data_IF_513184133873
#
_entry.id   IF_513184133873
#
_cell.length_a   1.000
_cell.length_b   1.000
_cell.length_c   1.000
_cell.angle_alpha   90.00
_cell.angle_beta   90.00
_cell.angle_gamma   90.00
#
_symmetry.space_group_name_H-M   'P 1'
#
loop_
_entity.id
_entity.type
_entity.pdbx_description
1 polymer ?
#
# COMPACT_ATOMS: atom_id res chain seq x y z
N UNK A 1 -8.60 -21.86 -8.97
CA UNK A 1 -7.44 -21.59 -7.59
C UNK A 1 -7.83 -20.10 -7.74
N UNK A 2 -6.80 -18.77 -8.94
CA UNK A 2 -6.83 -17.46 -8.86
C UNK A 2 -8.32 -16.99 -9.07
N UNK A 3 -9.34 -17.07 -9.56
CA UNK A 3 -10.68 -16.86 -9.24
C UNK A 3 -11.34 -16.93 -8.06
N UNK A 4 -11.12 -17.89 -7.45
CA UNK A 4 -11.56 -18.13 -6.13
C UNK A 4 -11.05 -17.45 -4.76
N UNK A 5 -9.70 -17.09 -5.17
CA UNK A 5 -8.63 -16.16 -4.30
C UNK A 5 -9.34 -15.15 -4.35
N UNK A 6 -9.55 -14.61 -5.71
CA UNK A 6 -10.28 -12.91 -5.62
C UNK A 6 -11.71 -12.84 -5.49
N UNK A 7 -12.33 -13.48 -5.54
CA UNK A 7 -13.92 -13.40 -4.88
C UNK A 7 -13.47 -13.54 -3.17
N UNK A 8 -13.06 -14.50 -2.58
CA UNK A 8 -12.30 -14.92 -1.49
C UNK A 8 -11.70 -13.28 -1.00
N UNK A 9 -10.85 -13.17 -1.35
CA UNK A 9 -10.15 -11.83 -0.90
C UNK A 9 -10.94 -10.61 -0.80
N UNK A 10 -11.74 -10.38 -1.82
CA UNK A 10 -12.85 -8.98 -2.11
C UNK A 10 -14.21 -9.62 -0.75
N UNK A 11 -14.22 -10.41 -0.22
CA UNK A 11 -15.70 -10.62 0.55
C UNK A 11 -14.89 -10.42 1.71
N UNK A 12 -13.78 -10.63 2.06
CA UNK A 12 -12.71 -10.07 3.41
C UNK A 12 -13.01 -8.92 3.18
N UNK A 13 -12.29 -8.66 2.19
CA UNK A 13 -12.14 -6.39 2.35
C UNK A 13 -13.50 -6.21 2.46
N UNK A 14 -14.12 -6.27 1.78
CA UNK A 14 -16.16 -5.64 1.97
C UNK A 14 -16.28 -5.83 3.26
N UNK A 15 -16.14 -6.84 4.32
CA UNK A 15 -16.39 -6.67 5.56
C UNK A 15 -15.94 -5.75 6.16
N UNK A 16 -14.28 -5.90 6.22
CA UNK A 16 -13.50 -5.12 6.82
C UNK A 16 -13.87 -3.41 6.19
N UNK A 17 -14.26 -3.32 5.27
CA UNK A 17 -14.64 -1.95 4.73
C UNK A 17 -16.09 -1.64 5.07
N UNK A 18 -17.04 -2.20 5.78
CA UNK A 18 -18.13 -2.18 6.07
C UNK A 18 -18.19 -1.61 7.29
N UNK A 19 -17.38 -2.32 8.34
CA UNK A 19 -17.05 -1.97 9.59
C UNK A 19 -16.76 -0.23 9.52
N UNK A 20 -16.11 -0.05 8.36
CA UNK A 20 -15.29 1.27 8.84
C UNK A 20 -16.40 2.62 8.26
N UNK A 21 -16.56 3.13 9.01
CA UNK A 21 -17.69 4.49 9.06
C UNK A 21 -16.91 5.83 8.31
N UNK A 22 -16.81 6.33 7.05
CA UNK A 22 -16.65 7.12 6.57
C UNK A 22 -17.83 8.18 6.91
N UNK A 23 -17.36 9.38 7.42
CA UNK A 23 -18.29 10.62 7.36
C UNK A 23 -18.88 11.06 5.96
N UNK A 24 -19.97 10.72 6.00
CA UNK A 24 -20.62 11.30 4.31
C UNK A 24 -20.76 12.45 4.61
N UNK A 25 -19.34 13.40 3.94
CA UNK A 25 -20.11 15.20 2.95
C UNK A 25 -21.12 15.06 2.37
N UNK A 26 -21.92 16.11 2.92
CA UNK A 26 -23.12 15.90 2.81
C UNK A 26 -23.46 16.43 0.89
N UNK A 27 -23.53 16.02 0.08
CA UNK A 27 -23.41 16.51 -1.35
C UNK A 27 -24.20 15.38 -2.25
N UNK A 28 -25.13 15.35 -2.55
CA UNK A 28 -25.61 14.11 -3.47
C UNK A 28 -25.08 13.79 -4.67
N UNK A 29 -24.81 14.46 -5.28
CA UNK A 29 -24.97 15.31 -7.03
C UNK A 29 -23.66 15.11 -7.25
N UNK A 30 -22.11 15.64 -6.50
CA UNK A 30 -21.18 15.78 -7.02
C UNK A 30 -20.81 14.54 -6.07
N UNK A 31 -21.26 13.61 -5.06
CA UNK A 31 -20.81 12.51 -4.58
C UNK A 31 -20.74 11.32 -5.75
N UNK A 32 -21.66 10.82 -6.28
CA UNK A 32 -22.09 10.14 -7.26
C UNK A 32 -20.97 9.95 -8.28
N UNK A 33 -20.56 11.23 -8.68
CA UNK A 33 -19.60 11.87 -9.94
C UNK A 33 -17.91 11.37 -9.30
N UNK A 34 -18.12 11.72 -8.37
CA UNK A 34 -16.82 11.28 -7.73
C UNK A 34 -16.64 9.99 -6.99
N UNK A 35 -17.91 9.63 -6.77
CA UNK A 35 -17.17 7.84 -6.62
C UNK A 35 -17.44 7.27 -7.93
N UNK A 36 -17.83 7.29 -8.89
CA UNK A 36 -17.84 6.78 -10.25
C UNK A 36 -16.49 7.07 -10.16
N UNK A 37 -15.41 8.44 -10.48
CA UNK A 37 -14.33 8.70 -11.04
C UNK A 37 -13.33 8.00 -9.95
N UNK A 38 -13.36 7.85 -8.88
CA UNK A 38 -12.73 6.82 -7.65
C UNK A 38 -12.71 5.67 -8.27
N UNK A 39 -13.48 4.91 -8.31
CA UNK A 39 -13.70 3.61 -9.24
C UNK A 39 -13.15 3.22 -10.36
N UNK A 40 -13.04 4.49 -11.52
CA UNK A 40 -11.95 4.26 -12.37
C UNK A 40 -10.96 4.40 -12.08
N UNK A 41 -10.37 5.35 -11.58
CA UNK A 41 -9.25 5.78 -11.64
C UNK A 41 -8.80 4.38 -10.74
N UNK A 42 -9.37 4.20 -9.89
CA UNK A 42 -8.72 2.63 -9.10
C UNK A 42 -8.31 2.01 -9.66
N UNK A 43 -9.52 1.31 -10.72
CA UNK A 43 -9.39 0.73 -11.82
C UNK A 43 -8.25 0.22 -12.62
N UNK A 44 -7.97 1.30 -13.06
CA UNK A 44 -7.25 1.75 -13.89
C UNK A 44 -5.68 1.82 -13.20
N UNK A 45 -5.51 2.27 -12.37
CA UNK A 45 -4.25 2.04 -11.25
C UNK A 45 -4.02 0.69 -11.17
N UNK A 46 -5.12 -0.22 -10.81
CA UNK A 46 -4.89 -1.38 -10.45
C UNK A 46 -3.85 -2.10 -11.88
N UNK A 47 -4.12 -1.60 -12.77
CA UNK A 47 -3.69 -2.27 -14.42
C UNK A 47 -2.14 -1.84 -14.46
N UNK A 48 -2.13 -0.16 -14.06
CA UNK A 48 -1.00 0.30 -13.74
C UNK A 48 0.23 -0.35 -13.13
N UNK A 49 -0.08 -0.57 -11.55
CA UNK A 49 0.20 -1.61 -10.99
C UNK A 49 0.71 -2.83 -11.26
N UNK A 50 -0.03 -3.51 -12.38
CA UNK A 50 0.08 -4.89 -11.88
C UNK A 50 1.50 -5.23 -12.80
N UNK A 51 2.31 -4.48 -14.25
CA UNK A 51 3.33 -4.19 -15.09
C UNK A 51 4.45 -4.14 -14.16
N UNK A 52 4.49 -3.06 -13.10
CA UNK A 52 5.94 -2.94 -12.79
C UNK A 52 6.36 -4.61 -12.25
N UNK A 53 4.99 -5.05 -11.12
CA UNK A 53 5.47 -6.25 -10.52
C UNK A 53 6.44 -7.38 -11.43
N UNK A 54 5.64 -7.83 -12.85
CA UNK A 54 6.39 -9.08 -13.53
C UNK A 54 7.40 -8.19 -14.22
N UNK A 55 7.67 -7.00 -14.66
CA UNK A 55 9.10 -6.28 -14.71
C UNK A 55 9.81 -6.48 -14.01
N UNK A 56 9.58 -6.28 -12.66
CA UNK A 56 10.51 -6.18 -11.27
C UNK A 56 11.08 -7.57 -11.54
N UNK A 57 10.31 -9.01 -11.36
CA UNK A 57 10.51 -10.06 -11.11
C UNK A 57 11.63 -10.85 -11.84
N UNK A 58 11.08 -10.46 -13.66
CA UNK A 58 11.95 -10.66 -14.55
C UNK A 58 13.11 -9.95 -14.29
N UNK A 59 13.55 -8.64 -13.73
CA UNK A 59 14.53 -7.93 -13.63
C UNK A 59 15.43 -9.02 -12.27
N UNK A 60 15.00 -8.78 -11.16
CA UNK A 60 15.35 -10.14 -10.50
C UNK A 60 15.81 -11.56 -10.37
N UNK A 61 15.16 -11.98 -11.73
CA UNK A 61 15.55 -13.65 -12.33
C UNK A 61 16.26 -13.48 -12.95
N UNK A 62 16.73 -12.05 -14.06
CA UNK A 62 18.01 -11.81 -14.79
C UNK A 62 18.99 -12.93 -14.11
N UNK A 63 19.99 -14.11 -14.90
CA UNK A 63 21.07 -14.76 -14.33
C UNK A 63 22.69 -13.52 -14.32
N UNK A 64 23.38 -13.27 -13.82
CA UNK A 64 24.27 -12.68 -13.64
C UNK A 64 24.69 -11.10 -13.01
N UNK A 65 23.29 -11.03 -12.55
CA UNK A 65 23.04 -9.48 -11.83
C UNK A 65 22.71 -9.55 -10.43
N UNK A 66 23.28 -8.18 -9.38
CA UNK A 66 23.28 -8.66 -8.72
C UNK A 66 21.94 -7.99 -8.00
N UNK A 67 21.47 -8.69 -6.77
CA UNK A 67 19.96 -8.08 -6.79
C UNK A 67 19.97 -7.32 -5.36
N UNK A 68 20.78 -7.38 -4.86
CA UNK A 68 20.63 -6.04 -3.83
C UNK A 68 20.70 -4.42 -4.61
N UNK A 69 21.79 -4.64 -5.70
CA UNK A 69 21.83 -3.23 -6.63
C UNK A 69 20.46 -3.18 -7.29
N UNK A 70 20.24 -4.07 -7.30
CA UNK A 70 18.15 -3.84 -8.29
C UNK A 70 17.22 -3.77 -7.28
N UNK A 71 17.70 -3.92 -5.86
CA UNK A 71 16.49 -3.38 -4.85
C UNK A 71 17.13 -1.66 -4.39
N UNK A 72 18.55 -1.82 -4.20
CA UNK A 72 18.77 -0.08 -4.02
C UNK A 72 18.50 0.60 -5.44
N UNK A 73 18.63 0.17 -6.28
CA UNK A 73 17.72 0.73 -7.89
C UNK A 73 16.15 1.34 -8.02
N UNK A 74 15.92 0.63 -7.48
CA UNK A 74 14.50 0.28 -7.35
C UNK A 74 13.49 1.67 -6.12
N UNK A 75 15.30 1.66 -4.61
CA UNK A 75 14.14 2.22 -3.71
C UNK A 75 14.80 3.61 -3.92
N UNK A 76 16.00 3.99 -4.88
CA UNK A 76 16.57 5.00 -5.34
C UNK A 76 15.27 5.89 -5.91
N UNK A 77 15.06 5.01 -6.91
CA UNK A 77 13.87 5.62 -7.93
C UNK A 77 12.86 5.95 -7.71
N UNK A 78 12.27 4.91 -6.48
CA UNK A 78 10.65 5.58 -5.34
C UNK A 78 11.13 6.96 -5.05
N UNK A 79 12.57 6.56 -4.30
CA UNK A 79 12.72 8.28 -3.55
C UNK A 79 12.72 9.59 -4.72
N UNK A 80 13.61 9.10 -5.46
CA UNK A 80 13.57 10.33 -6.47
C UNK A 80 11.62 10.54 -6.99
N UNK A 81 11.46 10.03 -7.39
CA UNK A 81 9.42 10.20 -7.93
C UNK A 81 9.15 11.04 -6.66
N UNK A 82 8.90 10.10 -5.33
CA UNK A 82 8.22 10.71 -4.30
C UNK A 82 8.73 12.55 -4.03
N UNK A 83 10.08 12.91 -4.14
CA UNK A 83 10.42 13.99 -4.18
C UNK A 83 10.16 14.68 -5.30
N UNK A 84 10.11 14.24 -6.54
CA UNK A 84 9.48 14.50 -8.01
C UNK A 84 7.57 14.92 -7.86
N UNK A 85 6.84 14.32 -7.12
CA UNK A 85 5.57 13.97 -6.81
C UNK A 85 5.17 15.44 -5.64
N UNK A 86 6.34 15.79 -4.88
CA UNK A 86 6.20 16.78 -3.56
C UNK A 86 6.25 17.98 -4.67
N UNK A 87 6.65 17.88 -5.80
CA UNK A 87 6.33 19.53 -6.60
C UNK A 87 5.15 19.58 -7.23
N UNK A 88 3.99 18.34 -7.31
CA UNK A 88 3.04 18.53 -7.59
C UNK A 88 2.04 19.81 -7.06
N UNK A 89 1.98 20.11 -6.10
CA UNK A 89 0.63 21.11 -5.08
C UNK A 89 1.68 22.45 -6.04
N UNK A 90 2.90 22.66 -5.92
CA UNK A 90 3.74 23.81 -6.83
C UNK A 90 3.47 23.83 -7.85
N UNK A 91 3.28 22.72 -8.92
CA UNK A 91 2.59 22.80 -10.12
C UNK A 91 1.11 23.41 -10.66
N UNK A 92 0.74 22.76 -9.34
CA UNK A 92 -0.76 23.09 -9.79
C UNK A 92 -0.90 24.51 -8.92
N UNK A 93 -0.63 25.21 -8.18
CA UNK A 93 -0.78 26.26 -7.61
C UNK A 93 -0.54 27.48 -8.86
N UNK A 94 1.08 27.25 -9.57
CA UNK A 94 1.61 28.00 -10.98
C UNK A 94 0.65 27.53 -11.88
N UNK A 95 -0.20 26.35 -12.55
CA UNK A 95 -1.43 26.64 -13.59
C UNK A 95 -2.49 27.11 -13.47
N UNK A 96 -2.95 26.78 -12.30
CA UNK A 96 -4.47 27.03 -11.83
C UNK A 96 -4.65 28.76 -11.12
N UNK A 97 -3.44 28.98 -10.75
CA UNK A 97 -3.70 30.72 -10.74
C UNK A 97 -3.79 30.70 -9.35
N UNK A 98 -3.57 29.23 -8.26
CA UNK A 98 -3.96 29.37 -6.64
C UNK A 98 -2.60 30.01 -5.99
N UNK A 99 -2.88 30.71 -4.64
CA UNK A 99 -1.84 30.52 -3.80
C UNK A 99 -0.41 29.50 -3.83
N UNK A 100 0.21 30.24 -4.19
CA UNK A 100 2.05 29.83 -4.21
C UNK A 100 1.94 29.35 -2.32
N UNK A 101 1.81 27.54 -2.41
CA UNK A 101 2.01 27.30 -0.93
C UNK A 101 3.92 27.98 -0.88
N UNK A 102 4.19 28.96 0.51
CA UNK A 102 5.63 29.42 0.87
C UNK A 102 6.40 28.03 0.69
N UNK A 103 7.09 28.29 0.02
CA UNK A 103 8.21 27.88 -0.20
C UNK A 103 8.81 27.60 1.15
N UNK A 104 9.04 26.12 1.48
CA UNK A 104 9.76 25.66 2.86
C UNK A 104 11.17 26.55 2.34
N UNK A 105 11.34 27.82 3.69
CA UNK A 105 12.55 28.71 3.63
C UNK A 105 13.20 27.62 3.77
N UNK A 106 14.38 28.19 2.83
CA UNK A 106 15.87 27.16 2.86
C UNK A 106 16.32 27.38 3.97
N UNK A 107 16.56 26.37 4.52
CA UNK A 107 17.02 25.04 6.19
C UNK A 107 18.39 25.88 5.89
N UNK A 108 18.97 26.89 5.64
CA UNK A 108 20.43 27.17 5.10
C UNK A 108 21.02 27.53 6.33
N UNK A 109 20.34 27.45 7.86
CA UNK A 109 20.75 27.92 9.12
C UNK A 109 20.94 26.76 9.72
N UNK A 110 21.92 26.03 10.29
CA UNK A 110 22.25 24.25 10.86
C UNK A 110 20.97 24.41 11.68
N UNK A 111 20.61 25.32 12.01
CA UNK A 111 19.52 25.71 13.51
C UNK A 111 17.91 24.99 12.60
N UNK A 112 17.45 25.34 11.71
CA UNK A 112 16.25 25.30 11.05
C UNK A 112 16.87 23.60 10.53
N UNK A 113 17.72 23.52 10.07
CA UNK A 113 17.75 21.52 10.03
C UNK A 113 17.48 20.73 11.23
N UNK A 114 18.08 21.00 12.42
CA UNK A 114 17.61 20.42 13.38
C UNK A 114 16.55 20.20 13.82
N UNK A 115 15.84 21.56 14.00
CA UNK A 115 14.24 22.24 14.15
C UNK A 115 13.29 21.42 13.44
N UNK A 116 13.81 21.29 12.32
CA UNK A 116 13.05 20.37 11.22
C UNK A 116 13.61 18.70 11.45
N UNK A 117 14.02 18.59 11.74
CA UNK A 117 14.34 17.00 12.32
C UNK A 117 13.80 16.45 13.66
N UNK A 118 13.87 17.57 14.73
CA UNK A 118 12.86 17.28 15.99
C UNK A 118 11.69 16.86 15.56
N UNK A 119 11.25 18.59 14.75
CA UNK A 119 9.39 18.31 14.19
C UNK A 119 9.45 16.91 13.18
N UNK A 120 10.13 16.28 12.28
CA UNK A 120 9.78 15.49 11.62
C UNK A 120 9.97 14.08 12.41
N UNK A 121 10.46 13.65 13.25
CA UNK A 121 10.42 12.98 15.13
C UNK A 121 9.46 13.11 15.73
N UNK A 122 8.67 14.60 15.74
CA UNK A 122 8.06 14.77 16.88
C UNK A 122 6.69 13.74 17.00
N UNK A 123 6.36 13.36 18.14
CA UNK A 123 5.29 12.10 17.92
C UNK A 123 5.48 10.56 17.78
N UNK A 124 6.68 10.52 17.63
CA UNK A 124 7.37 8.75 17.32
C UNK A 124 7.18 8.44 18.72
N UNK A 125 6.40 7.46 18.84
CA UNK A 125 6.24 6.40 19.67
C UNK A 125 6.77 5.10 19.45
N UNK A 126 7.34 4.51 20.57
CA UNK A 126 7.96 3.01 20.40
C UNK A 126 7.35 1.89 19.55
N UNK A 127 5.59 2.30 19.27
CA UNK A 127 5.06 1.94 18.38
C UNK A 127 5.28 2.27 16.63
N UNK A 128 5.20 3.41 16.60
CA UNK A 128 5.41 3.85 15.43
C UNK A 128 7.15 3.74 14.82
N UNK A 129 8.25 3.36 16.19
CA UNK A 129 9.30 2.82 14.97
C UNK A 129 9.61 1.30 15.11
N UNK A 130 8.46 0.79 15.71
CA UNK A 130 7.65 -0.84 15.30
C UNK A 130 7.21 -0.67 13.46
N UNK A 131 6.09 0.12 13.98
CA UNK A 131 5.68 -0.03 12.07
C UNK A 131 6.74 0.47 10.72
N UNK A 132 7.62 1.62 11.53
CA UNK A 132 8.65 1.69 10.28
C UNK A 132 9.28 0.40 9.78
N UNK A 133 10.21 0.29 11.17
CA UNK A 133 10.73 -1.19 10.89
C UNK A 133 10.17 -2.43 10.32
N UNK A 134 9.02 -2.53 10.23
CA UNK A 134 7.84 -3.54 9.20
C UNK A 134 7.95 -3.34 8.04
N UNK A 135 7.87 -1.90 7.68
CA UNK A 135 8.11 -1.19 6.67
C UNK A 135 9.12 -0.91 6.16
N UNK A 136 10.20 -1.07 6.55
CA UNK A 136 11.60 -1.22 5.98
C UNK A 136 12.04 -2.89 5.93
N UNK A 137 11.36 -3.69 6.27
CA UNK A 137 11.22 -5.05 6.10
C UNK A 137 10.68 -5.69 4.85
N UNK A 138 9.80 -5.05 4.57
CA UNK A 138 8.73 -5.20 3.39
C UNK A 138 9.67 -5.14 2.62
N UNK A 139 10.61 -4.28 2.36
CA UNK A 139 11.34 -3.47 1.14
C UNK A 139 12.35 -4.85 0.94
N UNK A 140 12.45 -5.56 1.82
CA UNK A 140 13.45 -6.77 1.29
C UNK A 140 12.65 -8.28 1.17
N UNK A 141 11.62 -7.96 1.87
CA UNK A 141 10.58 -9.52 1.55
C UNK A 141 10.29 -9.24 0.77
N UNK A 142 9.61 -8.28 -0.04
CA UNK A 142 9.13 -8.27 -1.54
C UNK A 142 9.86 -8.82 -2.51
N UNK A 143 11.26 -8.17 -2.75
CA UNK A 143 12.07 -8.77 -3.90
C UNK A 143 12.30 -9.82 -3.21
N UNK A 144 12.85 -10.73 -2.35
CA UNK A 144 13.13 -12.03 -1.82
C UNK A 144 12.21 -12.80 -2.34
N UNK A 145 10.53 -12.50 -1.72
CA UNK A 145 9.37 -13.25 -2.85
C UNK A 145 9.49 -13.32 -4.24
N UNK A 146 9.61 -12.32 -5.23
CA UNK A 146 9.60 -12.59 -6.06
C UNK A 146 10.88 -12.90 -6.88
N UNK A 147 12.39 -12.71 -6.56
CA UNK A 147 13.14 -14.25 -6.67
C UNK A 147 12.70 -15.35 -6.44
N UNK A 148 12.44 -16.07 -5.23
CA UNK A 148 12.47 -17.17 -4.67
C UNK A 148 11.13 -18.05 -5.25
N UNK A 149 9.99 -17.31 -5.03
CA UNK A 149 9.13 -17.48 -5.43
C UNK A 149 8.27 -16.97 -6.90
N UNK A 150 7.07 -16.18 -6.88
CA UNK A 150 6.67 -15.49 -7.63
C UNK A 150 5.71 -14.92 -7.96
N UNK A 151 5.54 -13.79 -8.61
CA UNK A 151 4.40 -12.78 -8.64
C UNK A 151 3.19 -13.56 -8.29
N UNK A 152 2.54 -14.96 -8.76
CA UNK A 152 1.44 -15.22 -8.16
C UNK A 152 1.62 -15.29 -6.90
N UNK A 153 2.29 -15.96 -6.43
CA UNK A 153 2.49 -16.63 -4.76
C UNK A 153 2.42 -15.02 -3.70
N UNK A 154 3.18 -14.08 -4.65
CA UNK A 154 3.03 -12.61 -3.67
C UNK A 154 1.62 -12.65 -3.74
N UNK A 155 0.89 -12.20 -4.63
CA UNK A 155 -0.64 -12.11 -4.27
C UNK A 155 -1.17 -13.50 -3.72
N UNK A 156 -1.15 -14.16 -3.44
CA UNK A 156 -1.95 -15.22 -2.52
C UNK A 156 -1.74 -14.95 -0.87
N UNK A 157 -0.06 -14.51 -1.10
CA UNK A 157 0.34 -13.91 0.71
C UNK A 157 -0.10 -12.71 1.16
N UNK A 158 -1.14 -11.89 0.63
CA UNK A 158 -1.55 -10.49 1.27
C UNK A 158 -3.22 -11.31 1.58
N UNK A 159 -3.89 -11.82 0.90
CA UNK A 159 -5.16 -12.07 1.67
C UNK A 159 -5.11 -13.40 2.84
N UNK A 160 -4.28 -14.37 2.26
CA UNK A 160 -3.86 -15.10 3.58
C UNK A 160 -3.34 -15.23 4.39
N UNK A 161 -2.26 -13.70 4.78
CA UNK A 161 -2.02 -12.97 5.88
C UNK A 161 -3.40 -12.49 6.70
N UNK A 162 -4.57 -11.69 6.05
CA UNK A 162 -5.79 -11.61 6.66
C UNK A 162 -6.61 -12.45 7.07
N UNK A 163 -6.54 -13.77 6.70
CA UNK A 163 -7.14 -14.52 6.87
C UNK A 163 -6.19 -15.17 8.30
N UNK A 164 -5.33 -15.59 8.54
CA UNK A 164 -4.62 -15.71 9.49
C UNK A 164 -4.87 -14.77 10.47
N UNK A 165 -4.91 -13.96 10.38
CA UNK A 165 -5.37 -12.22 11.52
C UNK A 165 -6.49 -12.40 12.04
N UNK A 166 -7.51 -12.91 10.97
CA UNK A 166 -8.68 -12.87 11.85
C UNK A 166 -9.04 -14.10 12.67
N UNK A 167 -8.15 -15.25 12.07
CA UNK A 167 -8.77 -16.26 12.66
C UNK A 167 -7.67 -16.48 14.38
N UNK A 168 -7.03 -15.68 13.88
CA UNK A 168 -5.92 -15.26 15.57
C UNK A 168 -6.67 -14.22 16.49
N UNK A 169 -6.80 -13.45 15.70
CA UNK A 169 -8.23 -12.38 16.70
C UNK A 169 -8.96 -12.99 17.14
N UNK A 170 -10.33 -13.72 16.36
CA UNK A 170 -11.35 -14.87 16.76
C UNK A 170 -11.23 -15.61 17.87
N UNK A 171 -9.96 -16.35 17.80
CA UNK A 171 -9.46 -17.33 18.93
C UNK A 171 -8.76 -16.54 20.44
N UNK A 172 -8.63 -15.07 20.36
CA UNK A 172 -8.21 -14.41 21.43
C UNK A 172 -9.31 -13.70 22.06
N UNK A 173 -10.14 -13.48 20.94
CA UNK A 173 -11.63 -12.35 21.38
C UNK A 173 -12.78 -13.64 21.79
N UNK A 174 -12.41 -14.80 21.22
CA UNK A 174 -13.65 -15.82 21.80
C UNK A 174 -15.04 -15.52 20.89
N UNK A 175 -14.80 -14.26 19.54
CA UNK A 175 -15.80 -13.86 19.21
C UNK A 175 -15.88 -14.38 17.95
N UNK A 176 -17.00 -15.17 17.52
CA UNK A 176 -16.99 -15.93 16.29
C UNK A 176 -17.02 -14.27 14.84
N UNK A 177 -16.34 -14.44 14.02
CA UNK A 177 -16.72 -13.56 12.42
C UNK A 177 -18.05 -13.24 11.96
N UNK A 178 -18.12 -12.39 11.01
CA UNK A 178 -19.48 -12.31 10.13
C UNK A 178 -19.31 -13.80 9.41
N UNK A 179 -20.52 -13.76 8.94
CA UNK A 179 -20.67 -15.22 8.12
C UNK A 179 -20.20 -14.96 6.56
N UNK A 180 -20.27 -13.90 6.13
CA UNK A 180 -19.35 -13.32 5.08
C UNK A 180 -18.24 -13.40 5.04
N UNK A 181 -17.60 -13.31 6.40
CA UNK A 181 -15.98 -13.24 6.56
C UNK A 181 -15.28 -14.48 6.70
N UNK A 182 -16.43 -15.57 7.30
CA UNK A 182 -16.13 -16.81 6.88
C UNK A 182 -16.19 -17.61 5.93
N UNK A 183 -17.07 -17.08 5.06
CA UNK A 183 -17.02 -17.44 3.10
C UNK A 183 -16.02 -16.77 2.92
N UNK A 184 -15.46 -15.89 2.71
CA UNK A 184 -14.26 -15.25 2.11
C UNK A 184 -12.46 -16.33 2.77
N UNK A 185 -13.18 -16.29 3.81
CA UNK A 185 -12.08 -17.21 4.54
C UNK A 185 -12.03 -18.29 3.71
N UNK A 186 -12.86 -19.33 4.06
CA UNK A 186 -13.09 -20.79 3.20
C UNK A 186 -12.86 -20.45 1.74
N UNK A 187 -13.53 -19.58 0.95
CA UNK A 187 -12.63 -19.69 -0.62
C UNK A 187 -11.37 -19.32 -0.59
N UNK A 188 -10.65 -18.38 0.66
CA UNK A 188 -9.44 -18.34 0.40
C UNK A 188 -8.19 -19.51 0.35
N UNK A 189 -8.78 -20.38 1.87
CA UNK A 189 -8.33 -21.49 2.15
C UNK A 189 -8.47 -22.67 0.91
N UNK A 190 -9.87 -22.55 0.66
CA UNK A 190 -9.79 -23.82 -0.98
C UNK A 190 -8.97 -23.04 -2.00
N UNK A 191 -8.79 -21.81 -2.18
CA UNK A 191 -8.03 -21.65 -3.26
C UNK A 191 -6.59 -22.10 -3.34
N UNK A 192 -5.91 -22.14 -2.01
CA UNK A 192 -4.85 -22.45 -2.05
C UNK A 192 -4.51 -24.13 -2.15
N UNK A 193 -5.53 -24.56 -1.65
CA UNK A 193 -5.63 -26.31 -1.59
C UNK A 193 -5.13 -26.67 -3.07
N UNK A 194 -6.26 -25.82 -4.16
CA UNK A 194 -6.71 -26.09 -5.52
C UNK A 194 -5.44 -25.47 -6.15
#
# INVERSE_FOLDING_TARGET
AVGMLVVGALLVQLQELSRASVPLAAGASAATSVVLWGAVLTLFSSFISALPNVAYEKVLKTEGESQWVNNVQVTTWIIAWIGASSLLPLLRAVCVGGHLPALPAPAAAPAAFVAWLAGAFGGFTPWVWGVVFLKALNGLLIPATFKYADNILYAYAKPSSIVATTLMGSLLLGALPAPSLMAGVALVVGSIVL
#
